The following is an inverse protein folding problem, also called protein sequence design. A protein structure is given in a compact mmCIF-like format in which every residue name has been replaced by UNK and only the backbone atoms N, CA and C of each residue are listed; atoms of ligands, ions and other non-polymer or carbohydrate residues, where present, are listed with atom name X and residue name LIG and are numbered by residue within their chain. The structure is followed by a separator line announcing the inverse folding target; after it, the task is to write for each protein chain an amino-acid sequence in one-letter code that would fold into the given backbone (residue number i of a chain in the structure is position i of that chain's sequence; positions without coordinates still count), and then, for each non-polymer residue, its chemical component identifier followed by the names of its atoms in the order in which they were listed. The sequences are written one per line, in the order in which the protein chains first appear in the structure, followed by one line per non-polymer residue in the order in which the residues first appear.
data_IF_612546419229
#
_entry.id   IF_612546419229
#
_cell.length_a   1.000
_cell.length_b   1.000
_cell.length_c   1.000
_cell.angle_alpha   90.00
_cell.angle_beta   90.00
_cell.angle_gamma   90.00
#
_symmetry.space_group_name_H-M   'P 1'
#
loop_
_entity.id
_entity.type
_entity.pdbx_description
1 polymer ?
#
# COMPACT_ATOMS: atom_id res chain seq x y z
N UNK A 1 11.74 3.44 16.26
CA UNK A 1 10.38 2.86 16.19
C UNK A 1 9.78 3.01 14.61
N UNK A 2 9.11 1.97 14.17
CA UNK A 2 8.78 1.67 13.07
C UNK A 2 6.96 2.28 12.84
N UNK A 3 7.34 2.77 11.77
CA UNK A 3 5.80 3.40 11.20
C UNK A 3 5.20 2.36 10.62
N UNK A 4 3.83 2.33 10.76
CA UNK A 4 2.73 1.94 9.54
C UNK A 4 1.89 2.94 8.74
N UNK A 5 2.01 2.90 8.09
CA UNK A 5 0.81 3.40 6.97
C UNK A 5 0.05 2.45 6.35
N UNK A 6 -1.31 2.90 6.43
CA UNK A 6 -2.48 2.22 5.60
C UNK A 6 -3.03 3.19 4.99
N UNK A 7 -3.37 2.77 3.63
CA UNK A 7 -4.22 3.35 2.92
C UNK A 7 -5.28 2.53 2.84
N UNK A 8 -6.04 3.53 3.02
CA UNK A 8 -7.30 2.92 2.81
C UNK A 8 -8.60 3.22 1.62
N UNK A 9 -8.56 1.58 0.61
CA UNK A 9 -9.01 2.11 -0.59
C UNK A 9 -11.26 2.03 -0.55
N UNK A 10 -11.59 3.03 -1.03
CA UNK A 10 -12.95 2.54 -1.36
C UNK A 10 -13.01 1.86 -2.67
N UNK A 11 -13.66 0.49 -3.03
CA UNK A 11 -13.35 -0.40 -4.23
C UNK A 11 -14.75 -0.68 -4.73
N UNK A 12 -15.31 -0.82 -5.26
CA UNK A 12 -16.59 -1.28 -6.30
C UNK A 12 -16.46 -2.39 -5.72
N UNK A 13 -17.60 -3.23 -5.68
CA UNK A 13 -17.44 -4.88 -5.70
C UNK A 13 -17.05 -5.31 -6.91
N UNK A 14 -17.76 -5.12 -8.18
CA UNK A 14 -17.13 -4.90 -9.66
C UNK A 14 -15.48 -4.57 -9.70
N UNK A 15 -14.40 -4.00 -9.03
CA UNK A 15 -13.30 -3.78 -9.31
C UNK A 15 -12.70 -4.14 -8.50
N UNK A 16 -12.96 -5.52 -7.54
CA UNK A 16 -12.23 -5.80 -6.24
C UNK A 16 -11.04 -6.98 -6.67
N UNK A 17 -11.32 -7.57 -8.46
CA UNK A 17 -10.46 -8.27 -9.14
C UNK A 17 -9.55 -7.60 -9.25
N UNK A 18 -10.14 -6.15 -9.96
CA UNK A 18 -8.88 -5.81 -10.92
C UNK A 18 -7.76 -4.83 -10.27
N UNK A 19 -8.37 -4.57 -9.05
CA UNK A 19 -7.53 -4.01 -7.88
C UNK A 19 -6.63 -5.11 -7.55
N UNK A 20 -6.79 -6.20 -7.18
CA UNK A 20 -5.57 -7.13 -6.56
C UNK A 20 -5.25 -7.67 -7.49
N UNK A 21 -5.37 -7.93 -8.60
CA UNK A 21 -4.65 -7.68 -10.26
C UNK A 21 -3.30 -7.06 -10.22
N UNK A 22 -3.97 -5.25 -10.02
CA UNK A 22 -2.68 -4.27 -10.55
C UNK A 22 -2.05 -4.85 -8.92
N UNK A 23 -1.97 -5.36 -7.73
CA UNK A 23 -1.26 -5.01 -6.62
C UNK A 23 -0.12 -6.07 -6.67
N UNK A 24 -0.98 -6.99 -7.35
CA UNK A 24 0.08 -8.37 -7.71
C UNK A 24 0.83 -8.06 -9.04
N UNK A 25 0.87 -7.38 -9.96
CA UNK A 25 1.93 -7.15 -10.70
C UNK A 25 2.54 -6.05 -10.98
N UNK A 26 2.57 -5.68 -9.52
CA UNK A 26 3.45 -4.18 -9.03
C UNK A 26 3.99 -4.88 -7.85
N UNK A 27 4.15 -6.13 -7.49
CA UNK A 27 5.31 -6.80 -6.33
C UNK A 27 6.41 -6.46 -6.77
N UNK A 28 6.89 -6.33 -5.85
CA UNK A 28 8.84 -6.34 -6.35
C UNK A 28 9.08 -4.43 -5.82
N UNK A 29 7.71 -4.15 -6.55
CA UNK A 29 8.32 -2.65 -6.76
C UNK A 29 8.56 -1.43 -5.19
N UNK A 30 8.11 -1.99 -4.11
CA UNK A 30 8.26 -0.96 -2.92
C UNK A 30 9.36 -2.19 -1.89
N UNK A 31 9.19 -3.30 -2.52
CA UNK A 31 10.33 -4.23 -1.19
C UNK A 31 11.55 -3.97 -1.58
N UNK A 32 11.97 -3.14 -2.40
CA UNK A 32 13.61 -2.49 -2.84
C UNK A 32 13.45 -1.61 -2.34
N UNK A 33 12.68 -1.07 -1.71
CA UNK A 33 12.94 0.59 -1.14
C UNK A 33 13.69 0.65 0.29
N UNK A 34 14.64 1.39 0.60
CA UNK A 34 15.36 1.91 1.62
C UNK A 34 14.19 1.87 2.53
N UNK A 35 14.30 1.25 3.87
CA UNK A 35 13.55 1.39 5.30
C UNK A 35 12.14 0.28 4.96
N UNK A 36 11.76 -0.19 4.03
CA UNK A 36 10.58 -1.40 3.87
C UNK A 36 10.88 -2.05 4.68
N UNK A 37 9.94 -2.38 5.21
CA UNK A 37 9.84 -3.47 6.08
C UNK A 37 8.63 -4.68 5.99
N UNK A 38 7.68 -4.16 5.30
CA UNK A 38 6.33 -5.52 5.48
C UNK A 38 5.35 -4.57 4.81
N UNK A 39 4.99 -5.28 3.73
CA UNK A 39 3.49 -4.90 3.24
C UNK A 39 2.31 -6.00 2.77
N UNK A 40 1.19 -6.17 3.14
CA UNK A 40 0.35 -7.01 2.91
C UNK A 40 -1.20 -5.77 2.13
N UNK A 41 -1.62 -6.10 1.67
CA UNK A 41 -2.99 -5.86 0.93
C UNK A 41 -4.09 -6.83 1.96
N UNK A 42 -5.00 -6.15 2.34
CA UNK A 42 -6.29 -6.83 3.61
C UNK A 42 -7.73 -6.57 2.69
N UNK A 43 -7.77 -7.72 1.87
CA UNK A 43 -9.33 -7.89 1.73
C UNK A 43 -10.30 -7.82 2.67
N UNK A 44 -11.20 -7.35 2.41
CA UNK A 44 -12.79 -6.92 3.16
C UNK A 44 -13.09 -8.29 3.73
N UNK A 45 -13.74 -9.12 4.76
CA UNK A 45 -13.84 -10.06 4.66
C UNK A 45 -15.40 -9.83 5.82
N UNK A 46 -15.24 -9.09 7.03
CA UNK A 46 -16.41 -8.48 7.89
C UNK A 46 -16.13 -7.01 8.76
N UNK A 47 -16.89 -6.53 9.23
CA UNK A 47 -16.52 -5.06 9.90
C UNK A 47 -16.73 -3.85 8.54
N UNK A 48 -16.27 -4.04 7.62
CA UNK A 48 -16.11 -3.28 6.54
C UNK A 48 -16.01 -3.72 4.98
N UNK A 49 -16.55 -2.75 4.48
CA UNK A 49 -16.50 -3.32 2.88
C UNK A 49 -14.56 -2.43 2.05
N UNK A 50 -13.88 -1.96 2.70
CA UNK A 50 -13.02 -1.31 2.26
C UNK A 50 -11.76 -2.10 2.76
N UNK A 51 -11.02 -2.07 1.27
CA UNK A 51 -9.69 -2.48 1.19
C UNK A 51 -8.41 -1.92 2.12
N UNK A 52 -7.90 -2.45 2.38
CA UNK A 52 -6.62 -1.54 3.50
C UNK A 52 -5.23 -2.24 2.82
N UNK A 53 -4.45 -0.82 2.14
CA UNK A 53 -3.26 -0.99 2.01
C UNK A 53 -2.36 -1.22 3.20
N UNK A 54 -1.05 -2.08 3.57
CA UNK A 54 -0.57 -1.79 5.12
C UNK A 54 0.90 -2.16 4.39
N UNK A 55 1.25 -0.98 4.73
CA UNK A 55 3.13 -0.66 4.65
C UNK A 55 3.46 -0.42 6.22
N UNK A 56 4.75 -1.21 6.12
CA UNK A 56 5.35 -1.04 7.77
C UNK A 56 6.85 -0.60 7.18
N UNK A 57 7.22 0.75 7.99
CA UNK A 57 8.63 0.83 7.32
C UNK A 57 9.30 1.86 8.71
N UNK A 58 11.18 1.70 8.50
CA UNK A 58 11.45 1.58 9.32
C UNK A 58 11.40 3.51 9.97
N UNK A 59 11.45 3.90 9.75
CA UNK A 59 11.45 5.42 9.77
C UNK A 59 10.39 5.78 9.01
N UNK A 60 10.01 7.14 9.62
CA UNK A 60 9.05 8.28 8.33
C UNK A 60 9.65 9.12 7.20
N UNK A 61 10.90 9.61 7.91
CA UNK A 61 11.97 9.52 6.79
C UNK A 61 11.98 8.53 5.09
N UNK A 62 11.91 6.98 5.94
CA UNK A 62 12.36 6.18 4.27
C UNK A 62 11.07 6.21 4.26
N UNK A 63 9.86 6.01 4.44
CA UNK A 63 7.82 6.39 3.78
C UNK A 63 8.15 7.36 3.33
N UNK A 64 8.54 8.71 3.80
CA UNK A 64 8.59 10.19 2.66
C UNK A 64 9.41 9.79 1.53
N UNK A 65 11.07 9.12 1.63
CA UNK A 65 11.33 9.18 0.43
C UNK A 65 11.01 8.41 -0.60
N UNK A 66 10.40 7.20 -0.08
CA UNK A 66 9.61 6.30 -1.10
C UNK A 66 8.17 7.27 -1.71
N UNK A 67 7.75 7.84 -1.08
CA UNK A 67 6.68 8.51 -1.91
C UNK A 67 7.03 9.92 -2.74
N UNK A 68 8.16 10.22 -2.42
CA UNK A 68 8.89 11.64 -3.76
C UNK A 68 9.60 10.92 -4.38
N UNK A 69 10.40 9.75 -3.97
CA UNK A 69 10.66 9.41 -5.34
C UNK A 69 10.46 8.24 -6.10
N UNK A 70 10.58 6.67 -5.65
CA UNK A 70 10.08 5.64 -6.50
C UNK A 70 8.79 5.23 -6.97
N UNK A 71 7.70 5.81 -6.07
CA UNK A 71 6.68 5.82 -6.11
C UNK A 71 5.92 6.99 -7.33
N UNK A 72 6.73 8.35 -7.15
CA UNK A 72 6.63 9.49 -8.25
C UNK A 72 6.49 8.85 -9.26
N UNK A 73 7.82 8.20 -9.82
CA UNK A 73 8.34 8.01 -11.18
C UNK A 73 7.74 6.50 -11.47
N UNK A 74 6.71 5.31 -10.95
CA UNK A 74 6.20 4.92 -11.09
C UNK A 74 5.17 5.44 -11.42
N UNK A 75 3.98 5.95 -10.48
CA UNK A 75 3.13 7.12 -11.74
C UNK A 75 3.20 7.70 -12.72
N UNK A 76 4.70 8.17 -12.74
CA UNK A 76 4.92 9.19 -13.95
C UNK A 76 4.74 7.97 -15.30
N UNK A 77 5.72 6.98 -15.18
CA UNK A 77 5.70 6.11 -16.28
C UNK A 77 4.07 5.41 -16.65
N UNK A 78 3.16 5.34 -15.60
CA UNK A 78 2.02 5.00 -16.19
C UNK A 78 0.93 5.75 -16.75
N UNK A 79 1.33 7.21 -16.49
CA UNK A 79 0.93 8.22 -17.38
C UNK A 79 1.01 8.77 -18.92
N UNK A 80 2.46 8.39 -18.95
CA UNK A 80 2.87 9.25 -20.74
C UNK A 80 2.59 8.40 -21.79
N UNK A 81 1.52 9.52 -22.59
CA UNK A 81 1.58 8.96 -23.78
C UNK A 81 0.21 8.19 -23.80
N UNK A 82 -0.77 8.45 -22.86
CA UNK A 82 -1.96 7.72 -22.98
C UNK A 82 -2.80 7.69 -21.98
N UNK A 83 -4.23 7.62 -22.27
CA UNK A 83 -5.19 7.61 -21.19
C UNK A 83 -4.71 6.89 -20.16
N UNK A 84 -4.80 7.45 -18.63
CA UNK A 84 -4.85 6.19 -17.47
C UNK A 84 -6.07 5.37 -17.48
N UNK A 85 -5.26 4.39 -16.71
CA UNK A 85 -6.32 3.29 -17.18
C UNK A 85 -7.61 4.06 -15.43
N UNK A 86 -8.57 3.74 -15.19
CA UNK A 86 -9.27 4.08 -14.38
C UNK A 86 -8.62 3.71 -13.42
N UNK A 87 -8.66 4.05 -11.68
CA UNK A 87 -8.43 3.79 -10.76
C UNK A 87 -9.69 2.63 -10.42
N UNK A 88 -8.98 1.99 -9.80
CA UNK A 88 -10.14 0.81 -9.58
C UNK A 88 -10.46 0.96 -8.07
N UNK A 89 -9.80 1.68 -7.18
CA UNK A 89 -10.22 2.60 -5.95
C UNK A 89 -11.00 3.94 -6.17
N UNK A 90 -12.36 4.12 -5.69
CA UNK A 90 -12.87 5.36 -6.06
C UNK A 90 -12.62 6.34 -4.94
N UNK A 91 -12.16 6.04 -3.88
CA UNK A 91 -11.64 6.47 -2.86
C UNK A 91 -10.50 6.24 -2.22
N UNK A 92 -9.44 7.37 -1.50
CA UNK A 92 -8.06 6.72 -0.70
C UNK A 92 -8.17 7.74 0.54
N UNK A 93 -7.25 7.38 1.18
CA UNK A 93 -7.08 7.98 2.43
C UNK A 93 -5.84 6.83 3.73
N UNK A 94 -5.38 8.01 3.51
CA UNK A 94 -3.32 7.44 4.42
C UNK A 94 -3.85 7.51 5.89
N UNK A 95 -3.77 6.71 6.55
CA UNK A 95 -3.66 6.66 8.11
C UNK A 95 -2.24 6.50 8.31
N UNK A 96 -1.71 7.09 9.52
CA UNK A 96 -0.50 6.92 9.82
C UNK A 96 -0.16 6.44 11.22
N UNK A 97 0.52 5.69 11.57
CA UNK A 97 1.13 4.97 12.99
C UNK A 97 2.00 4.90 13.37
N UNK A 98 2.35 5.34 14.84
CA UNK A 98 3.62 4.22 15.22
C UNK A 98 3.54 3.13 15.98
N UNK A 99 4.55 2.24 15.59
CA UNK A 99 4.33 0.98 16.26
C UNK A 99 4.87 1.19 18.09
N UNK A 100 3.73 0.84 18.99
CA UNK A 100 3.64 1.35 20.33
C UNK A 100 4.33 -0.19 20.93
N UNK A 101 4.24 -1.50 20.62
CA UNK A 101 3.95 -2.79 20.76
C UNK A 101 4.09 -3.81 19.98
N UNK A 102 5.16 -4.30 20.01
CA UNK A 102 5.20 -5.99 18.69
C UNK A 102 5.38 -6.82 19.59
N UNK A 103 5.08 -8.29 19.08
CA UNK A 103 5.46 -9.14 19.41
C UNK A 103 5.22 -10.04 18.68
N UNK A 104 6.10 -10.98 18.55
CA UNK A 104 6.38 -12.55 17.52
C UNK A 104 5.68 -13.47 18.51
N UNK A 105 5.26 -14.46 17.62
CA UNK A 105 4.72 -15.49 18.48
C UNK A 105 5.98 -16.74 18.57
N UNK A 106 5.57 -17.25 19.71
CA UNK A 106 6.70 -18.08 20.77
C UNK A 106 7.13 -19.07 19.41
N UNK A 107 7.87 -19.37 19.19
CA UNK A 107 8.74 -20.75 18.69
C UNK A 107 8.59 -22.11 19.08
N UNK A 108 7.89 -22.68 18.90
CA UNK A 108 7.81 -24.10 19.78
C UNK A 108 9.31 -24.84 19.71
#
# INVERSE_FOLDING_TARGET
MSVVKINVLTVPAEQREVLEQRFASRAGAVESSDGFEWFELLRPVEGTDQYLVYTRWRSEEDFRNWMSGPMQAAHREGGEGGERPRPAATGSTVWSFEVVQQAAPKQA
#
